data_IF_152707064990
#
_entry.id   IF_152707064990
#
_cell.length_a   1.000
_cell.length_b   1.000
_cell.length_c   1.000
_cell.angle_alpha   90.00
_cell.angle_beta   90.00
_cell.angle_gamma   90.00
#
_symmetry.space_group_name_H-M   'P 1'
#
loop_
_entity.id
_entity.type
_entity.pdbx_description
1 polymer ?
#
# COMPACT_ATOMS: atom_id res chain seq x y z
N UNK A 1 -16.53 -29.04 -20.14
CA UNK A 1 -15.50 -28.16 -20.78
C UNK A 1 -14.08 -28.50 -19.43
N UNK A 2 -13.08 -29.09 -19.62
CA UNK A 2 -12.36 -29.55 -18.32
C UNK A 2 -12.01 -28.33 -17.40
N UNK A 3 -11.46 -28.93 -16.36
CA UNK A 3 -11.20 -28.12 -15.24
C UNK A 3 -9.76 -28.17 -15.82
N UNK A 4 -8.79 -27.22 -15.63
CA UNK A 4 -7.32 -26.86 -15.76
C UNK A 4 -6.66 -27.66 -14.52
N UNK A 5 -5.81 -28.63 -14.49
CA UNK A 5 -5.42 -29.22 -13.18
C UNK A 5 -4.71 -27.87 -12.28
N UNK A 6 -4.83 -27.76 -11.30
CA UNK A 6 -4.11 -27.00 -10.36
C UNK A 6 -2.69 -27.11 -10.17
N UNK A 7 -1.75 -26.69 -10.90
CA UNK A 7 -0.44 -26.60 -10.51
C UNK A 7 0.27 -27.07 -9.22
N UNK A 8 0.81 -28.36 -9.18
CA UNK A 8 1.29 -28.35 -7.92
C UNK A 8 2.58 -27.53 -7.21
N UNK A 9 2.06 -26.81 -6.34
CA UNK A 9 2.55 -25.69 -5.45
C UNK A 9 4.14 -25.94 -5.81
N UNK A 10 4.97 -24.88 -5.91
CA UNK A 10 6.25 -25.34 -5.65
C UNK A 10 6.68 -25.15 -4.04
N UNK A 11 7.11 -26.55 -3.70
CA UNK A 11 7.44 -26.49 -2.61
C UNK A 11 8.43 -25.73 -2.00
N UNK A 12 8.30 -24.86 -1.35
CA UNK A 12 9.56 -24.52 -0.68
C UNK A 12 10.20 -25.29 0.83
N UNK A 13 11.08 -25.75 0.76
CA UNK A 13 11.63 -26.65 2.06
C UNK A 13 11.22 -25.98 2.95
N UNK A 14 10.46 -26.30 4.23
CA UNK A 14 10.40 -25.68 5.36
C UNK A 14 12.04 -25.73 6.00
N UNK A 15 12.72 -24.97 6.62
CA UNK A 15 13.70 -24.95 7.10
C UNK A 15 13.40 -26.08 8.04
N UNK A 16 14.43 -27.47 8.12
CA UNK A 16 14.16 -28.43 9.25
C UNK A 16 15.15 -28.06 10.05
N UNK A 17 14.34 -28.75 11.40
CA UNK A 17 15.62 -28.80 12.69
C UNK A 17 14.99 -27.60 13.99
N UNK A 18 14.50 -27.94 14.75
CA UNK A 18 14.38 -27.51 16.11
C UNK A 18 15.41 -25.88 16.49
N UNK A 19 14.08 -25.43 16.71
CA UNK A 19 14.64 -23.72 18.09
C UNK A 19 15.44 -23.04 16.99
N UNK A 20 14.98 -22.96 15.59
CA UNK A 20 15.83 -21.58 14.95
C UNK A 20 14.98 -20.20 15.26
N UNK A 21 15.67 -19.79 15.63
CA UNK A 21 14.65 -18.40 15.28
C UNK A 21 15.04 -17.36 14.51
N UNK A 22 13.47 -17.11 13.92
CA UNK A 22 13.03 -16.51 12.40
C UNK A 22 13.99 -14.95 12.05
N UNK A 23 15.34 -15.66 11.28
CA UNK A 23 16.15 -14.44 11.20
C UNK A 23 15.55 -13.54 9.89
N UNK A 24 14.74 -12.42 11.07
CA UNK A 24 14.73 -11.30 10.22
C UNK A 24 15.28 -9.93 10.78
N UNK A 25 15.16 -9.16 8.99
CA UNK A 25 15.81 -7.61 9.54
C UNK A 25 15.16 -6.76 10.39
N UNK A 26 13.84 -7.27 10.89
CA UNK A 26 12.96 -6.87 11.64
C UNK A 26 12.92 -7.07 12.88
N UNK A 27 12.75 -6.81 13.71
CA UNK A 27 12.49 -7.03 15.58
C UNK A 27 10.62 -7.45 15.28
N UNK A 28 9.69 -6.32 14.57
CA UNK A 28 8.50 -6.46 15.12
C UNK A 28 7.78 -6.29 13.68
N UNK A 29 6.83 -6.76 12.92
CA UNK A 29 5.95 -6.63 11.88
C UNK A 29 4.53 -6.24 12.42
N UNK A 30 3.98 -4.96 11.90
CA UNK A 30 2.94 -4.26 12.37
C UNK A 30 1.53 -4.57 10.95
N UNK A 31 0.91 -5.98 11.42
CA UNK A 31 -0.02 -5.98 10.21
C UNK A 31 -1.08 -5.23 10.55
N UNK A 32 -1.31 -4.22 8.92
CA UNK A 32 -2.81 -3.43 9.07
C UNK A 32 -3.95 -3.90 8.15
N UNK A 33 -4.86 -3.78 8.20
CA UNK A 33 -5.62 -3.89 6.92
C UNK A 33 -7.14 -3.13 7.43
N UNK A 34 -7.32 -1.82 6.95
CA UNK A 34 -8.42 -1.19 6.92
C UNK A 34 -9.59 -0.92 6.31
N UNK A 35 -10.36 -0.69 7.03
CA UNK A 35 -11.84 -0.57 6.67
C UNK A 35 -12.35 0.64 5.99
N UNK A 36 -13.20 1.02 4.84
CA UNK A 36 -13.52 2.09 5.07
C UNK A 36 -14.57 2.32 4.44
N UNK A 37 -15.24 3.45 4.23
CA UNK A 37 -17.18 3.98 3.42
C UNK A 37 -16.80 3.66 2.10
N UNK A 38 -17.99 2.85 1.94
CA UNK A 38 -17.97 2.67 0.46
C UNK A 38 -19.81 2.59 0.08
N UNK A 39 -19.77 2.00 -1.40
CA UNK A 39 -21.05 2.31 -1.94
C UNK A 39 -21.16 1.01 -3.15
N UNK A 40 -22.25 1.16 -3.46
CA UNK A 40 -22.23 -0.65 -4.85
C UNK A 40 -22.18 0.96 -5.95
N UNK A 41 -21.52 0.37 -6.94
CA UNK A 41 -21.01 0.56 -7.98
C UNK A 41 -20.53 2.13 -8.34
N UNK A 42 -20.01 2.47 -7.57
CA UNK A 42 -19.26 3.75 -7.84
C UNK A 42 -18.56 4.24 -5.85
N UNK A 43 -17.48 4.58 -6.74
CA UNK A 43 -16.90 5.19 -5.67
C UNK A 43 -17.09 6.67 -4.63
N UNK A 44 -16.92 6.24 -3.45
CA UNK A 44 -17.57 7.34 -2.68
C UNK A 44 -16.21 8.30 -2.45
N UNK A 45 -16.85 9.59 -2.43
CA UNK A 45 -16.00 10.81 -2.08
C UNK A 45 -16.09 11.66 -0.95
N UNK A 46 -15.46 12.12 0.20
CA UNK A 46 -14.21 11.52 0.56
C UNK A 46 -14.80 9.88 1.49
N UNK A 47 -13.70 9.19 0.69
CA UNK A 47 -13.44 7.94 1.29
C UNK A 47 -12.94 8.07 2.54
N UNK A 48 -13.63 7.52 3.97
CA UNK A 48 -13.16 7.77 5.36
C UNK A 48 -12.70 6.51 6.11
N UNK A 49 -11.95 6.10 6.63
CA UNK A 49 -11.49 4.44 7.72
C UNK A 49 -12.78 4.75 8.57
N UNK A 50 -13.37 3.34 8.74
CA UNK A 50 -13.98 3.22 9.55
C UNK A 50 -14.12 1.59 10.48
N UNK A 51 -12.97 1.19 10.20
CA UNK A 51 -11.71 0.55 10.99
C UNK A 51 -10.51 0.33 10.88
N UNK A 52 -9.94 0.02 11.85
CA UNK A 52 -8.73 -0.01 12.17
C UNK A 52 -8.05 -0.82 13.36
N UNK A 53 -7.89 -2.37 12.46
CA UNK A 53 -7.43 -3.43 13.38
C UNK A 53 -5.65 -3.20 13.03
N UNK A 54 -4.98 -3.88 13.91
CA UNK A 54 -3.40 -4.03 13.66
C UNK A 54 -3.17 -5.15 14.32
N UNK A 55 -2.32 -5.83 14.12
CA UNK A 55 -1.78 -7.28 14.78
C UNK A 55 0.19 -6.81 15.02
N UNK A 56 0.19 -7.20 15.83
CA UNK A 56 2.06 -7.20 16.40
C UNK A 56 2.48 -8.06 16.04
N UNK A 57 3.31 -8.92 15.43
CA UNK A 57 4.13 -10.14 15.24
C UNK A 57 5.42 -9.64 15.73
N UNK A 58 5.95 -10.77 16.57
CA UNK A 58 7.43 -10.82 17.03
C UNK A 58 8.39 -11.59 15.74
N UNK A 59 9.42 -10.62 15.13
CA UNK A 59 9.76 -11.54 14.04
C UNK A 59 11.13 -13.01 14.24
N UNK A 60 11.19 -12.58 15.50
CA UNK A 60 12.03 -13.94 15.96
C UNK A 60 11.19 -15.19 16.22
N UNK A 61 10.12 -15.07 16.46
CA UNK A 61 9.60 -16.16 17.18
C UNK A 61 8.41 -16.65 16.56
N UNK A 62 7.75 -15.51 15.59
CA UNK A 62 6.90 -15.58 14.98
C UNK A 62 5.55 -15.43 15.43
N UNK A 63 5.19 -15.22 16.37
CA UNK A 63 4.30 -15.22 17.97
C UNK A 63 3.24 -14.10 17.12
N UNK A 64 1.71 -13.92 17.36
CA UNK A 64 1.35 -13.12 17.34
C UNK A 64 1.09 -12.18 19.00
N UNK A 65 1.65 -10.94 19.11
CA UNK A 65 2.15 -10.75 20.57
C UNK A 65 1.09 -9.89 20.87
N UNK A 66 0.39 -9.47 20.39
CA UNK A 66 -1.38 -8.20 20.64
C UNK A 66 -1.60 -7.76 19.51
N UNK A 67 -3.31 -7.25 19.48
CA UNK A 67 -3.83 -6.78 18.55
C UNK A 67 -4.51 -5.65 19.22
N UNK A 68 -4.71 -4.58 18.38
CA UNK A 68 -5.44 -3.23 18.20
C UNK A 68 -6.94 -3.63 17.46
N UNK A 69 -7.89 -2.72 17.88
CA UNK A 69 -8.78 -2.34 17.18
C UNK A 69 -9.91 -1.55 17.65
N UNK A 70 -9.92 -0.44 16.67
CA UNK A 70 -11.06 0.52 16.85
C UNK A 70 -11.41 0.90 15.68
N UNK A 71 -12.83 1.23 15.92
CA UNK A 71 -13.91 2.04 14.68
C UNK A 71 -13.94 3.26 15.22
N UNK A 72 -14.17 3.61 13.56
CA UNK A 72 -13.29 5.78 13.04
C UNK A 72 -15.15 5.87 13.11
N UNK A 73 -15.46 6.69 13.66
CA UNK A 73 -16.54 7.75 13.63
C UNK A 73 -16.65 8.51 12.03
N UNK A 74 -17.25 8.34 10.62
CA UNK A 74 -16.56 8.71 9.56
C UNK A 74 -17.31 10.29 9.88
N UNK A 75 -16.58 11.59 9.22
CA UNK A 75 -17.39 12.97 9.81
C UNK A 75 -18.17 13.37 7.95
N UNK A 76 -17.99 12.65 7.27
CA UNK A 76 -18.21 13.49 5.60
C UNK A 76 -19.65 12.58 5.45
N UNK A 77 -19.56 11.12 5.61
CA UNK A 77 -20.31 10.31 5.16
C UNK A 77 -20.40 9.48 6.72
N UNK A 78 -21.22 9.55 7.94
CA UNK A 78 -21.44 9.15 8.94
C UNK A 78 -22.41 8.40 9.12
N UNK A 79 -23.23 8.38 8.27
CA UNK A 79 -24.14 7.27 7.72
C UNK A 79 -23.95 6.13 7.02
N UNK A 80 -23.87 4.69 7.18
CA UNK A 80 -22.59 4.12 6.34
C UNK A 80 -24.14 3.28 5.17
N UNK A 81 -23.80 3.21 4.21
CA UNK A 81 -24.65 2.83 2.69
C UNK A 81 -25.13 0.99 3.55
N UNK A 82 -26.48 0.88 2.90
CA UNK A 82 -26.16 -0.70 3.41
C UNK A 82 -25.09 -1.31 2.83
N UNK A 83 -24.68 -1.41 1.11
CA UNK A 83 -23.63 -2.13 1.07
C UNK A 83 -22.59 -2.11 1.39
N UNK A 84 -22.02 -0.94 2.64
CA UNK A 84 -20.69 -0.90 3.17
C UNK A 84 -21.46 -1.96 4.60
N UNK A 85 -22.36 -1.75 4.87
CA UNK A 85 -22.50 -2.50 5.95
C UNK A 85 -22.88 -3.82 5.90
N UNK A 86 -23.33 -4.34 4.69
CA UNK A 86 -23.32 -6.06 4.15
C UNK A 86 -22.11 -6.58 3.54
N UNK A 87 -20.91 -5.81 3.29
CA UNK A 87 -19.54 -6.04 2.62
C UNK A 87 -18.60 -6.53 4.23
N UNK A 88 -18.78 -5.49 5.13
CA UNK A 88 -17.55 -4.83 6.03
C UNK A 88 -18.35 -5.71 7.47
N UNK A 89 -19.52 -6.16 7.26
CA UNK A 89 -20.31 -6.22 8.31
C UNK A 89 -20.34 -5.40 9.79
N UNK A 90 -19.70 -3.95 9.35
CA UNK A 90 -19.73 -3.23 10.56
C UNK A 90 -21.49 -2.29 10.84
N UNK A 91 -21.72 -2.50 11.89
CA UNK A 91 -22.80 -1.78 12.12
C UNK A 91 -22.81 -0.04 12.64
N UNK A 92 -24.11 0.50 12.02
CA UNK A 92 -23.71 1.89 12.34
C UNK A 92 -23.56 2.24 13.73
N UNK A 93 -24.38 1.48 14.65
CA UNK A 93 -23.64 1.50 16.52
C UNK A 93 -22.32 1.27 16.40
N UNK A 94 -21.32 0.71 15.81
CA UNK A 94 -20.37 0.77 15.66
C UNK A 94 -19.65 1.75 15.61
N UNK A 95 -19.68 2.66 14.16
CA UNK A 95 -18.99 3.74 14.18
C UNK A 95 -19.56 4.89 14.56
N UNK A 96 -20.81 5.02 15.15
CA UNK A 96 -21.27 6.34 15.74
C UNK A 96 -20.68 6.05 17.34
N UNK A 97 -20.78 4.86 17.84
CA UNK A 97 -19.77 5.01 19.22
C UNK A 97 -18.19 5.18 18.92
N UNK A 98 -17.70 5.26 17.53
CA UNK A 98 -16.40 5.33 17.55
C UNK A 98 -16.01 6.51 17.72
N UNK A 99 -14.28 6.33 17.54
CA UNK A 99 -13.09 7.58 17.65
C UNK A 99 -13.28 8.45 16.43
N UNK A 100 -12.89 9.59 16.46
CA UNK A 100 -11.88 10.14 15.00
C UNK A 100 -10.69 9.56 14.62
N UNK A 101 -10.46 9.37 13.52
CA UNK A 101 -9.08 8.94 12.96
C UNK A 101 -7.60 9.06 13.95
N UNK A 102 -7.81 10.84 13.64
CA UNK A 102 -6.56 11.39 14.59
C UNK A 102 -5.96 10.72 16.04
N UNK A 103 -7.72 10.39 16.58
CA UNK A 103 -7.88 9.91 17.89
C UNK A 103 -7.44 8.28 17.84
N UNK A 104 -7.92 7.88 17.12
CA UNK A 104 -7.24 6.14 16.46
C UNK A 104 -5.79 5.81 16.65
N UNK A 105 -5.45 6.95 15.49
CA UNK A 105 -3.64 6.66 15.29
C UNK A 105 -2.94 7.01 16.68
N UNK A 106 -3.31 8.28 17.52
CA UNK A 106 -2.42 8.24 19.19
C UNK A 106 -3.15 7.43 19.94
N UNK A 107 -4.12 6.72 19.68
CA UNK A 107 -4.56 5.39 20.61
C UNK A 107 -3.34 3.99 19.68
N UNK A 108 -3.66 3.89 18.57
CA UNK A 108 -2.49 3.15 18.56
C UNK A 108 -1.22 3.11 18.67
N UNK A 109 -0.85 4.13 18.45
CA UNK A 109 0.72 4.81 19.28
C UNK A 109 1.06 4.67 20.27
N UNK A 110 0.15 4.55 21.17
CA UNK A 110 0.20 4.32 23.10
C UNK A 110 -0.12 2.61 22.78
N UNK A 111 -0.56 2.55 21.94
CA UNK A 111 -1.36 0.38 22.00
C UNK A 111 0.61 -0.05 21.59
N UNK A 112 1.21 0.40 20.68
CA UNK A 112 2.53 -0.04 20.27
C UNK A 112 3.68 -0.01 20.89
N UNK A 113 4.01 1.09 21.38
CA UNK A 113 4.36 1.53 22.51
C UNK A 113 4.50 0.74 23.62
N UNK A 114 3.13 0.32 24.47
CA UNK A 114 3.03 -0.53 25.31
C UNK A 114 3.34 -1.68 25.30
N UNK A 115 3.02 -2.41 24.06
CA UNK A 115 3.29 -3.74 23.44
C UNK A 115 4.41 -3.76 22.72
N UNK A 116 5.66 -3.15 22.87
CA UNK A 116 6.96 -3.30 22.14
C UNK A 116 7.68 -2.87 23.53
N UNK A 117 6.92 -2.39 24.59
CA UNK A 117 7.77 -2.42 25.91
C UNK A 117 7.89 -3.55 26.90
N UNK A 118 9.42 -4.09 26.76
CA UNK A 118 9.53 -5.14 27.44
C UNK A 118 10.03 -6.57 26.91
N UNK A 119 9.65 -6.53 25.44
CA UNK A 119 10.46 -8.15 24.77
C UNK A 119 11.32 -7.84 24.31
N UNK A 120 12.42 -6.77 25.08
CA UNK A 120 13.99 -7.31 24.55
C UNK A 120 14.21 -6.42 24.18
N UNK A 121 13.84 -4.99 24.60
CA UNK A 121 14.30 -3.69 23.84
C UNK A 121 15.73 -3.52 24.19
N UNK A 122 16.77 -4.61 24.29
CA UNK A 122 18.24 -4.28 24.46
C UNK A 122 18.97 -4.17 23.02
N UNK A 123 17.87 -4.48 22.05
CA UNK A 123 18.60 -4.08 20.79
C UNK A 123 18.18 -2.87 20.31
N UNK A 124 18.84 -1.84 20.25
CA UNK A 124 18.94 -0.43 20.24
C UNK A 124 18.16 -0.04 18.94
N UNK A 125 17.17 0.60 19.14
CA UNK A 125 16.01 1.73 18.42
C UNK A 125 15.16 0.40 17.31
N UNK A 126 14.54 -0.59 18.41
CA UNK A 126 13.70 -1.70 17.40
C UNK A 126 12.73 -1.55 15.75
N UNK A 127 13.51 -2.23 14.69
CA UNK A 127 13.07 -2.11 13.74
C UNK A 127 11.73 -2.88 13.70
N UNK A 128 10.69 -1.94 13.13
CA UNK A 128 9.30 -1.93 12.41
C UNK A 128 9.17 -2.00 11.29
N UNK A 129 8.47 -3.29 10.61
CA UNK A 129 7.95 -2.98 9.56
C UNK A 129 6.32 -3.15 9.48
N UNK A 130 5.74 -2.35 8.61
CA UNK A 130 3.90 -1.94 8.84
C UNK A 130 3.93 -3.71 7.29
N UNK A 131 3.25 -4.29 7.47
CA UNK A 131 2.99 -5.37 6.68
C UNK A 131 1.27 -5.19 6.02
N UNK A 132 0.63 -5.01 5.16
CA UNK A 132 -0.47 -5.03 4.72
C UNK A 132 -0.72 -6.13 2.80
N UNK A 133 -1.71 -6.45 3.12
CA UNK A 133 -2.21 -7.25 1.59
C UNK A 133 -1.80 -6.97 0.55
N UNK A 134 -2.36 -5.59 0.35
CA UNK A 134 -1.54 -4.38 -0.88
C UNK A 134 -1.08 -3.21 -0.81
N UNK A 135 -1.35 -2.49 -1.41
CA UNK A 135 -0.71 -1.19 -1.40
C UNK A 135 -2.00 -0.14 -1.05
N UNK A 136 -3.56 -0.40 -1.44
CA UNK A 136 -4.21 0.06 -0.52
C UNK A 136 -4.57 0.76 0.30
N UNK A 137 -3.98 0.48 1.60
CA UNK A 137 -3.71 0.41 2.76
C UNK A 137 -3.25 1.79 3.60
N UNK A 138 -2.07 1.59 3.44
CA UNK A 138 -0.89 2.71 3.90
C UNK A 138 -1.01 3.70 2.65
N UNK A 139 -0.72 3.56 0.95
CA UNK A 139 -0.74 4.54 0.03
C UNK A 139 -1.72 5.40 -0.53
N UNK A 140 -3.16 4.50 -0.45
CA UNK A 140 -3.97 5.27 -0.72
C UNK A 140 -5.26 5.89 0.59
N UNK A 141 -5.14 4.87 1.13
CA UNK A 141 -6.62 4.95 2.30
C UNK A 141 -6.00 6.29 3.10
N UNK A 142 -4.77 5.76 4.08
CA UNK A 142 -4.65 6.17 5.52
C UNK A 142 -3.82 7.72 5.09
N UNK A 143 -3.11 7.56 3.80
CA UNK A 143 -2.25 8.59 3.02
C UNK A 143 -3.37 10.00 2.67
N UNK A 144 -4.67 9.43 1.88
CA UNK A 144 -5.73 10.31 1.56
C UNK A 144 -6.44 11.02 2.55
N UNK A 145 -6.61 10.04 3.38
CA UNK A 145 -7.38 10.71 4.58
C UNK A 145 -7.19 11.92 5.30
N UNK A 146 -5.33 11.14 5.85
CA UNK A 146 -4.41 11.85 6.89
C UNK A 146 -4.79 13.50 5.89
N UNK A 147 -4.09 13.34 4.61
CA UNK A 147 -3.77 14.61 4.25
C UNK A 147 -5.13 15.72 4.18
N UNK A 148 -6.55 14.89 3.83
CA UNK A 148 -7.63 15.76 2.94
C UNK A 148 -7.87 15.83 4.74
N UNK A 149 -8.03 15.44 5.82
CA UNK A 149 -8.32 16.26 7.29
C UNK A 149 -6.89 17.32 7.90
N UNK A 150 -6.12 16.84 7.40
CA UNK A 150 -4.86 17.80 8.16
C UNK A 150 -4.98 16.75 9.00
N UNK A 151 -4.72 15.95 9.33
CA UNK A 151 -4.27 15.10 10.35
C UNK A 151 -2.61 14.61 10.37
N UNK A 152 -2.19 14.45 11.49
CA UNK A 152 -0.52 14.36 11.37
C UNK A 152 -0.65 12.67 11.41
N UNK A 153 0.03 12.25 10.12
CA UNK A 153 0.13 10.75 10.23
C UNK A 153 1.37 9.91 10.58
N UNK A 154 1.68 8.88 11.23
CA UNK A 154 3.05 8.19 11.85
C UNK A 154 3.65 8.16 10.69
N UNK A 155 4.81 8.34 10.81
CA UNK A 155 6.10 8.08 9.47
C UNK A 155 6.27 6.89 9.26
N UNK A 156 6.08 5.87 10.43
CA UNK A 156 6.17 4.22 9.85
C UNK A 156 4.97 3.96 8.99
N UNK A 157 3.85 4.22 8.98
CA UNK A 157 3.24 4.05 7.56
C UNK A 157 3.67 4.53 6.45
N UNK A 158 4.67 5.13 6.32
CA UNK A 158 5.17 5.28 4.85
C UNK A 158 6.12 4.55 3.91
N UNK A 159 6.22 3.85 5.01
CA UNK A 159 7.16 2.20 4.29
C UNK A 159 6.57 1.04 4.30
N UNK A 160 6.58 0.37 3.74
CA UNK A 160 5.35 -1.12 3.95
C UNK A 160 5.96 -1.75 3.26
N UNK A 161 5.45 -3.36 3.89
CA UNK A 161 5.61 -4.49 2.95
C UNK A 161 4.38 -5.36 2.69
N UNK A 162 4.16 -4.87 1.06
CA UNK A 162 2.47 -5.43 0.11
C UNK A 162 3.34 -7.01 0.42
N UNK A 163 2.36 -7.70 1.12
CA UNK A 163 2.74 -9.27 1.48
C UNK A 163 2.25 -9.98 0.45
N UNK A 164 1.50 -9.42 -0.58
CA UNK A 164 1.06 -10.33 -2.01
C UNK A 164 2.77 -10.14 -2.57
N UNK A 165 3.30 -9.80 -2.26
CA UNK A 165 4.69 -9.61 -3.53
C UNK A 165 5.43 -11.10 -3.20
N UNK A 166 5.91 -10.89 -2.11
CA UNK A 166 6.34 -11.77 -1.62
C UNK A 166 5.91 -13.44 -1.26
N UNK A 167 4.79 -13.19 -1.42
CA UNK A 167 3.95 -14.55 -1.39
C UNK A 167 3.95 -14.68 -2.93
N UNK A 168 3.70 -14.29 -3.67
CA UNK A 168 4.09 -14.27 -5.49
C UNK A 168 5.17 -15.05 -5.84
N UNK A 169 6.24 -14.65 -5.09
CA UNK A 169 7.69 -15.03 -5.17
C UNK A 169 7.80 -16.38 -4.74
N UNK A 170 6.91 -16.25 -3.78
CA UNK A 170 7.14 -17.90 -2.78
C UNK A 170 6.65 -18.75 -3.53
N UNK A 171 5.02 -18.30 -3.84
CA UNK A 171 4.39 -19.61 -3.89
C UNK A 171 3.49 -19.03 -4.61
N UNK A 172 3.97 -18.16 -5.41
CA UNK A 172 3.07 -17.83 -6.64
C UNK A 172 2.98 -18.77 -7.70
N UNK A 173 1.43 -18.85 -8.38
CA UNK A 173 1.61 -19.60 -9.94
C UNK A 173 1.32 -18.13 -11.11
N UNK A 174 1.35 -17.14 -10.68
CA UNK A 174 1.69 -15.96 -12.07
C UNK A 174 0.47 -15.67 -11.75
N UNK A 175 -0.80 -15.99 -11.27
CA UNK A 175 -2.21 -15.44 -10.99
C UNK A 175 -2.08 -14.32 -10.18
N UNK A 176 -3.30 -13.47 -9.97
CA UNK A 176 -3.92 -13.01 -9.10
C UNK A 176 -4.47 -13.57 -8.30
N UNK A 177 -4.16 -13.50 -7.03
CA UNK A 177 -5.36 -14.23 -5.68
C UNK A 177 -5.73 -12.96 -4.83
N UNK A 178 -6.45 -13.84 -4.06
CA UNK A 178 -7.09 -12.83 -2.97
C UNK A 178 -6.56 -13.76 -1.61
N UNK A 179 -6.75 -12.85 -0.54
CA UNK A 179 -5.60 -13.36 0.79
C UNK A 179 -6.85 -14.48 1.27
N UNK A 180 -7.89 -14.61 1.09
CA UNK A 180 -8.23 -16.16 1.58
C UNK A 180 -7.39 -17.62 0.67
N UNK A 181 -7.42 -17.05 -1.12
CA UNK A 181 -6.69 -17.70 -1.75
C UNK A 181 -5.28 -18.37 -1.56
N UNK A 182 -4.43 -17.26 -0.97
CA UNK A 182 -3.22 -17.11 -1.04
C UNK A 182 -2.81 -18.04 0.62
N UNK A 183 -3.77 -17.86 1.74
CA UNK A 183 -3.97 -18.34 2.87
C UNK A 183 -4.18 -19.79 3.11
N UNK A 184 -5.20 -20.27 1.71
CA UNK A 184 -5.30 -21.79 1.64
C UNK A 184 -4.18 -22.36 0.73
N UNK A 185 -3.64 -21.45 -0.07
CA UNK A 185 -2.42 -21.99 -1.26
C UNK A 185 -1.50 -22.07 -0.03
N UNK A 186 -1.27 -21.69 0.59
CA UNK A 186 0.27 -21.40 2.07
C UNK A 186 -0.10 -22.60 2.94
N UNK A 187 -1.22 -23.50 2.80
CA UNK A 187 -1.68 -24.55 3.52
C UNK A 187 -2.24 -24.00 4.72
N UNK A 188 -2.34 -23.06 5.29
CA UNK A 188 -2.92 -22.68 6.08
C UNK A 188 -4.77 -22.95 5.94
N UNK A 189 -5.50 -22.95 6.97
CA UNK A 189 -7.04 -22.71 7.70
C UNK A 189 -7.26 -21.10 7.74
N UNK A 190 -8.83 -20.88 7.23
CA UNK A 190 -8.94 -20.00 7.28
C UNK A 190 -9.46 -19.49 8.79
N UNK A 191 -9.22 -18.26 9.82
CA UNK A 191 -9.77 -18.57 11.05
C UNK A 191 -10.38 -17.17 11.48
N UNK A 192 -12.11 -17.11 11.76
CA UNK A 192 -12.58 -15.77 12.07
C UNK A 192 -13.41 -16.19 10.87
N UNK A 193 -14.47 -14.98 11.32
CA UNK A 193 -15.46 -14.95 9.93
C UNK A 193 -15.14 -13.76 8.44
N UNK A 194 -15.33 -14.64 7.67
CA UNK A 194 -14.89 -13.30 6.38
C UNK A 194 -15.23 -12.61 6.41
N UNK A 195 -14.59 -10.59 6.14
CA UNK A 195 -14.98 -9.71 6.05
C UNK A 195 -15.38 -9.55 7.47
N UNK A 196 -14.06 -9.78 8.61
CA UNK A 196 -13.92 -9.68 10.02
C UNK A 196 -12.85 -8.86 10.11
N UNK A 197 -12.08 -7.67 9.76
CA UNK A 197 -10.66 -7.15 9.06
C UNK A 197 -9.75 -7.11 10.39
N UNK A 198 -10.21 -7.40 11.69
CA UNK A 198 -9.35 -7.86 12.71
C UNK A 198 -8.67 -9.52 12.40
N UNK A 199 -9.67 -10.38 11.56
CA UNK A 199 -9.34 -12.04 11.68
C UNK A 199 -8.99 -11.87 10.33
N UNK A 200 -8.82 -11.08 9.33
CA UNK A 200 -8.39 -11.00 7.85
C UNK A 200 -7.06 -10.24 8.46
N UNK A 201 -6.72 -9.40 9.44
CA UNK A 201 -5.13 -8.84 9.46
C UNK A 201 -4.82 -10.15 10.03
N UNK A 202 -5.51 -10.96 10.99
CA UNK A 202 -4.55 -12.39 11.72
C UNK A 202 -4.08 -12.81 10.76
N UNK A 203 -4.85 -13.47 10.13
CA UNK A 203 -4.93 -14.48 8.76
C UNK A 203 -3.71 -13.87 7.69
N UNK A 204 -3.44 -12.54 7.94
CA UNK A 204 -2.19 -11.85 7.03
C UNK A 204 -1.10 -12.26 7.97
N UNK A 205 -1.28 -11.87 9.29
CA UNK A 205 -0.39 -12.43 10.11
C UNK A 205 0.20 -13.53 10.43
N UNK A 206 -0.64 -14.54 10.31
CA UNK A 206 -0.45 -15.84 9.94
C UNK A 206 0.17 -16.33 8.80
N UNK A 207 -0.23 -15.88 7.71
CA UNK A 207 0.42 -16.22 6.29
C UNK A 207 1.66 -15.47 6.55
N UNK A 208 1.97 -13.97 6.84
CA UNK A 208 3.30 -13.64 6.91
C UNK A 208 4.34 -14.53 8.04
N UNK A 209 4.04 -15.12 9.18
CA UNK A 209 4.88 -15.74 9.75
C UNK A 209 5.20 -17.32 8.93
N UNK A 210 3.91 -17.63 8.01
CA UNK A 210 3.93 -19.20 7.41
C UNK A 210 5.22 -18.80 5.96
N UNK A 211 5.14 -17.83 5.73
CA UNK A 211 6.22 -17.36 4.72
C UNK A 211 7.53 -17.24 5.32
N UNK A 212 7.50 -16.48 6.57
CA UNK A 212 9.35 -16.39 7.05
C UNK A 212 9.77 -18.04 7.56
N UNK A 213 8.39 -19.13 8.25
CA UNK A 213 8.70 -20.26 8.27
C UNK A 213 9.87 -20.90 6.82
N UNK A 214 9.41 -20.65 5.68
CA UNK A 214 9.69 -20.94 4.51
C UNK A 214 10.81 -20.66 3.81
N UNK A 215 12.01 -19.65 4.94
CA UNK A 215 13.06 -19.23 4.51
C UNK A 215 12.91 -17.56 3.83
N UNK A 216 11.88 -16.94 3.60
CA UNK A 216 11.57 -15.89 2.70
C UNK A 216 11.91 -14.62 4.08
N UNK A 217 12.75 -13.93 2.97
CA UNK A 217 13.11 -12.71 3.78
C UNK A 217 12.52 -11.22 3.71
N UNK A 218 11.72 -10.62 4.46
CA UNK A 218 10.79 -9.87 4.31
C UNK A 218 11.58 -8.22 4.09
N UNK A 219 11.15 -7.69 2.80
CA UNK A 219 11.66 -6.29 2.70
C UNK A 219 10.88 -5.30 2.68
N UNK A 220 10.65 -3.96 2.64
CA UNK A 220 10.07 -2.86 2.36
C UNK A 220 9.63 -3.24 1.03
N UNK A 221 8.72 -2.89 0.40
CA UNK A 221 7.87 -2.91 -0.82
C UNK A 221 7.01 -1.98 -1.41
N UNK A 222 7.20 -1.33 -0.63
CA UNK A 222 5.82 0.12 -0.69
C UNK A 222 6.72 1.10 0.13
N UNK A 223 6.72 2.46 -0.46
CA UNK A 223 7.17 3.54 -0.02
C UNK A 223 6.50 5.05 -0.58
N UNK A 224 6.08 6.08 0.17
CA UNK A 224 5.54 7.01 -0.24
C UNK A 224 6.80 8.18 -0.53
N UNK A 225 7.72 7.81 -0.07
CA UNK A 225 8.97 8.54 -0.81
C UNK A 225 8.81 8.33 -2.47
N UNK A 226 9.48 9.72 -2.47
CA UNK A 226 9.59 9.68 -4.58
C UNK A 226 10.77 9.05 -4.64
N UNK A 227 10.77 8.00 -5.53
CA UNK A 227 11.83 7.75 -6.41
C UNK A 227 12.80 8.46 -6.23
N UNK A 228 14.43 7.59 -5.58
CA UNK A 228 15.43 9.11 -5.72
C UNK A 228 16.22 9.67 -7.36
N UNK A 229 16.14 10.09 -8.10
CA UNK A 229 16.66 10.25 -8.87
C UNK A 229 17.65 9.44 -9.66
N UNK A 230 17.90 8.38 -10.41
CA UNK A 230 18.52 8.02 -10.86
C UNK A 230 20.43 8.46 -11.02
N UNK A 231 20.98 8.51 -10.06
CA UNK A 231 22.07 8.91 -10.22
C UNK A 231 22.87 8.15 -11.49
N UNK A 232 22.37 8.76 -12.59
CA UNK A 232 23.63 8.58 -13.62
C UNK A 232 25.08 8.39 -13.06
N UNK A 233 25.34 7.45 -12.84
CA UNK A 233 26.91 7.29 -12.58
C UNK A 233 27.21 8.02 -13.63
N UNK A 234 28.85 8.90 -13.84
CA UNK A 234 29.41 9.44 -14.34
C UNK A 234 30.13 8.20 -15.54
N UNK A 235 30.17 8.08 -16.79
CA UNK A 235 30.55 7.03 -17.61
C UNK A 235 31.83 6.70 -17.48
N UNK A 236 32.64 5.31 -17.03
CA UNK A 236 33.67 5.43 -17.04
C UNK A 236 34.43 5.45 -18.20
N UNK A 237 35.47 6.50 -18.00
CA UNK A 237 36.42 6.96 -18.90
C UNK A 237 37.65 5.75 -18.73
N UNK A 238 37.57 5.14 -19.44
CA UNK A 238 39.47 4.54 -20.00
C UNK A 238 39.73 5.12 -20.60
N UNK A 239 40.97 4.99 -20.27
CA UNK A 239 41.97 5.71 -20.55
C UNK A 239 42.83 5.46 -21.84
N UNK A 240 42.42 6.49 -22.68
CA UNK A 240 43.51 6.12 -24.34
C UNK A 240 43.86 7.40 -24.51
N UNK A 241 44.92 7.02 -24.81
CA UNK A 241 46.01 8.27 -25.43
C UNK A 241 45.84 9.04 -26.51
N UNK A 242 45.51 10.61 -26.62
CA UNK A 242 45.56 11.01 -27.80
C UNK A 242 45.65 12.62 -27.73
N UNK A 243 46.59 13.60 -27.40
CA UNK A 243 46.20 14.73 -27.65
C UNK A 243 45.12 15.52 -28.71
N UNK A 244 44.18 16.47 -28.28
CA UNK A 244 44.14 17.89 -28.02
C UNK A 244 43.45 18.58 -27.88
N UNK A 245 43.92 20.10 -27.14
CA UNK A 245 43.03 21.26 -26.25
C UNK A 245 41.23 21.12 -27.13
N UNK A 246 40.73 21.77 -26.59
CA UNK A 246 39.64 22.65 -26.97
C UNK A 246 38.66 23.22 -25.32
N UNK A 247 38.37 24.35 -25.25
CA UNK A 247 37.66 25.37 -23.91
C UNK A 247 36.86 25.13 -23.12
N UNK A 248 36.80 25.60 -22.36
CA UNK A 248 35.40 24.98 -21.05
C UNK A 248 33.59 25.69 -21.89
N UNK A 249 32.72 25.01 -21.51
CA UNK A 249 31.26 25.09 -21.97
C UNK A 249 31.18 26.42 -20.53
N UNK A 250 30.09 27.40 -21.11
CA UNK A 250 29.62 28.59 -20.45
C UNK A 250 28.57 28.38 -19.10
N UNK A 251 28.45 28.86 -17.68
CA UNK A 251 27.84 28.71 -16.66
C UNK A 251 26.28 28.94 -17.49
N UNK A 252 25.47 28.18 -17.52
CA UNK A 252 24.10 28.22 -17.21
C UNK A 252 23.73 29.15 -16.66
N UNK A 253 22.75 29.97 -16.42
CA UNK A 253 21.84 30.80 -15.29
C UNK A 253 20.54 29.53 -15.04
N UNK A 254 19.93 29.97 -13.63
CA UNK A 254 18.94 29.51 -13.59
C UNK A 254 17.75 29.80 -14.05
N UNK A 255 17.06 29.28 -15.03
CA UNK A 255 16.22 29.50 -15.73
C UNK A 255 14.65 29.02 -14.47
N UNK A 256 13.82 30.24 -14.12
CA UNK A 256 12.25 29.85 -13.54
C UNK A 256 11.69 28.87 -14.23
N UNK A 257 10.60 28.80 -13.65
CA UNK A 257 9.45 27.48 -13.84
C UNK A 257 8.75 28.44 -14.76
N UNK A 258 8.23 27.30 -16.05
CA UNK A 258 7.18 27.82 -16.54
C UNK A 258 5.62 28.20 -16.54
N UNK A 259 5.08 28.96 -16.96
CA UNK A 259 4.04 29.01 -16.41
C UNK A 259 2.60 27.62 -16.96
N UNK A 260 1.27 27.43 -16.33
CA UNK A 260 0.66 26.40 -16.30
C UNK A 260 0.09 26.44 -17.83
N UNK A 261 0.03 25.30 -18.20
CA UNK A 261 -0.72 25.02 -19.85
C UNK A 261 -1.67 24.93 -19.77
N UNK A 262 -2.74 25.67 -19.98
CA UNK A 262 -4.14 25.09 -19.90
C UNK A 262 -4.57 24.49 -21.89
N UNK A 263 -5.41 23.26 -21.45
CA UNK A 263 -5.96 22.38 -22.49
C UNK A 263 -7.06 22.38 -22.53
N UNK A 264 -7.50 22.66 -23.57
CA UNK A 264 -8.96 22.27 -23.62
C UNK A 264 -9.60 21.26 -24.42
N UNK A 265 -10.50 20.70 -24.44
CA UNK A 265 -11.04 19.46 -24.59
C UNK A 265 -12.60 19.13 -25.04
N UNK A 266 -12.62 19.46 -26.48
CA UNK A 266 -14.09 19.28 -26.57
C UNK A 266 -15.37 20.77 -26.52
N UNK A 267 -14.26 22.14 -26.35
CA UNK A 267 -14.97 23.24 -26.28
C UNK A 267 -15.27 23.72 -25.02
N UNK A 268 -14.96 23.07 -23.31
CA UNK A 268 -15.05 23.08 -22.44
C UNK A 268 -13.49 23.32 -22.07
N UNK A 269 -13.01 24.20 -21.14
CA UNK A 269 -11.90 24.39 -20.23
C UNK A 269 -11.78 23.46 -18.68
N UNK A 270 -10.98 22.26 -19.38
CA UNK A 270 -11.06 21.55 -17.67
C UNK A 270 -9.47 21.66 -16.94
N UNK A 271 -9.28 21.70 -15.60
CA UNK A 271 -8.17 21.63 -14.93
C UNK A 271 -8.20 20.32 -14.51
N UNK A 272 -7.13 19.31 -14.90
CA UNK A 272 -7.13 17.91 -14.28
C UNK A 272 -6.03 17.87 -13.17
N UNK A 273 -6.03 17.62 -12.19
CA UNK A 273 -5.42 16.87 -10.89
C UNK A 273 -4.82 15.65 -11.07
N UNK A 274 -3.48 15.91 -10.58
CA UNK A 274 -3.16 14.34 -10.80
C UNK A 274 -2.88 14.04 -9.28
N UNK A 275 -3.21 12.68 -8.74
CA UNK A 275 -2.84 12.13 -7.33
C UNK A 275 -1.54 12.36 -6.98
N UNK A 276 -0.35 12.71 -8.06
CA UNK A 276 0.96 13.22 -7.70
C UNK A 276 0.70 14.30 -7.26
N UNK A 277 0.12 15.31 -6.87
CA UNK A 277 -0.06 16.74 -6.20
C UNK A 277 0.65 17.76 -7.47
N UNK A 278 1.36 17.16 -8.57
CA UNK A 278 2.04 17.86 -9.89
C UNK A 278 1.29 18.35 -10.60
N UNK A 279 0.96 20.47 -11.48
CA UNK A 279 -0.13 20.10 -12.34
C UNK A 279 0.36 19.84 -13.61
N UNK A 280 0.79 19.12 -14.65
CA UNK A 280 0.52 18.70 -15.34
C UNK A 280 0.07 16.77 -16.16
N UNK A 281 -1.06 17.35 -16.70
CA UNK A 281 -1.33 16.06 -17.50
C UNK A 281 -0.86 16.27 -19.01
N UNK A 282 -0.11 15.98 -19.64
CA UNK A 282 0.58 15.40 -21.00
C UNK A 282 -0.89 15.18 -21.46
N UNK A 283 -1.30 15.21 -22.83
CA UNK A 283 -2.87 14.82 -23.48
C UNK A 283 -1.92 13.72 -24.09
N UNK A 284 -2.68 12.15 -23.84
CA UNK A 284 -2.10 11.15 -23.81
C UNK A 284 -3.07 10.49 -25.99
N UNK A 285 -4.08 11.38 -25.72
CA UNK A 285 -4.96 11.09 -27.25
C UNK A 285 -5.92 10.99 -27.20
N UNK A 286 -7.15 10.61 -28.01
CA UNK A 286 -8.50 10.34 -27.73
C UNK A 286 -8.39 8.58 -28.61
N UNK A 287 -9.81 8.26 -27.92
CA UNK A 287 -9.72 6.72 -27.59
C UNK A 287 -10.35 6.45 -29.56
N UNK A 288 -10.07 6.02 -30.35
CA UNK A 288 -10.69 6.22 -31.68
C UNK A 288 -11.48 4.79 -31.83
N UNK A 289 -10.94 3.73 -30.74
CA UNK A 289 -12.08 2.38 -30.98
C UNK A 289 -13.25 2.48 -30.27
N UNK A 290 -14.25 1.90 -31.27
CA UNK A 290 -15.40 2.05 -30.74
C UNK A 290 -15.83 1.64 -29.86
N UNK A 291 -17.03 1.85 -28.96
CA UNK A 291 -17.32 1.88 -27.71
C UNK A 291 -17.24 3.23 -27.03
N UNK A 292 -18.29 2.65 -25.61
CA UNK A 292 -18.81 4.04 -24.41
C UNK A 292 -17.56 5.11 -23.94
N UNK A 293 -16.11 4.67 -24.55
CA UNK A 293 -15.17 5.34 -24.19
C UNK A 293 -14.97 6.14 -25.95
N UNK A 294 -15.14 5.78 -26.72
CA UNK A 294 -15.12 6.15 -28.36
C UNK A 294 -15.02 8.33 -28.12
N UNK A 295 -14.26 8.62 -28.77
CA UNK A 295 -13.82 9.94 -28.40
C UNK A 295 -13.69 10.88 -27.52
N UNK A 296 -13.34 9.94 -26.23
CA UNK A 296 -12.89 10.75 -25.07
C UNK A 296 -10.98 10.30 -25.00
N UNK A 297 -11.11 12.12 -24.46
CA UNK A 297 -9.13 11.88 -24.44
C UNK A 297 -8.69 11.13 -22.95
N UNK A 298 -7.70 10.85 -22.90
CA UNK A 298 -6.92 10.63 -22.05
C UNK A 298 -5.97 10.99 -22.03
N UNK A 299 -5.08 11.04 -20.55
CA UNK A 299 -4.16 11.95 -19.96
C UNK A 299 -2.91 11.23 -19.20
N UNK A 300 -1.72 11.52 -19.77
CA UNK A 300 -0.34 10.63 -19.19
C UNK A 300 -0.06 11.72 -17.99
N UNK A 301 0.27 10.76 -17.01
CA UNK A 301 1.37 11.28 -15.68
C UNK A 301 2.67 11.21 -16.92
N UNK A 302 3.44 12.50 -16.46
CA UNK A 302 5.17 12.04 -16.93
C UNK A 302 6.03 11.30 -16.47
N UNK A 303 5.73 10.70 -15.13
CA UNK A 303 5.99 9.71 -14.46
C UNK A 303 5.86 8.07 -14.77
N UNK A 304 4.71 7.86 -16.05
CA UNK A 304 4.53 6.38 -16.78
C UNK A 304 4.05 6.05 -15.92
N UNK A 305 3.19 6.32 -15.26
CA UNK A 305 1.78 5.45 -14.58
C UNK A 305 0.69 6.09 -15.58
N UNK A 306 0.32 5.08 -15.86
CA UNK A 306 -1.10 5.22 -17.23
C UNK A 306 -2.01 5.11 -15.59
N UNK A 307 -2.51 6.30 -15.63
CA UNK A 307 -3.77 6.68 -14.79
C UNK A 307 -5.07 6.90 -15.62
N UNK A 308 -6.24 6.38 -15.35
CA UNK A 308 -7.73 6.94 -16.26
C UNK A 308 -8.33 8.15 -15.17
N UNK A 309 -8.21 8.97 -15.37
CA UNK A 309 -8.41 9.86 -14.72
C UNK A 309 -10.31 10.35 -14.97
N UNK A 310 -10.82 9.93 -14.53
CA UNK A 310 -12.31 10.85 -14.61
C UNK A 310 -12.68 11.85 -14.77
N UNK A 311 -12.91 12.70 -16.26
CA UNK A 311 -13.39 13.95 -16.08
C UNK A 311 -14.79 13.61 -15.80
N UNK A 312 -15.30 14.54 -14.92
CA UNK A 312 -16.47 15.22 -14.60
C UNK A 312 -16.49 16.12 -14.98
N UNK A 313 -18.16 16.94 -15.87
CA UNK A 313 -18.46 18.17 -15.83
C UNK A 313 -18.58 19.01 -14.96
#
# INVERSE_FOLDING_TARGET
>A
MAMAPIMAARTVPYAQGQGHELQQDFDFFLVVDFEATCQKDARIYPQEIIEFPAVLVDAATGRLESAFRRYIRPKHHPVLTQFCRDLTGIRQEDVDGGVDLGQALRLHDAWLEAATTGVGTKRCGGRLAVVTWGDWDCRTMLEFECRFKGIEKPSYFDRWINLRAPFQAALGGGGRVNLQEAVRAAGLDWEGRLHCELDDARNTARLLVELMLRGVKMSITGSLALPRPIQQQPPHISPCRGSSALAPPPIQQQQQPPPPHISTCGGSSVTCFCYCGQRVATRGGVVSVPGPMQGKCFFACVNGSRVLLVCSN
#
